data_IF_534486628275
#
_entry.id   IF_534486628275
#
_cell.length_a   1.000
_cell.length_b   1.000
_cell.length_c   1.000
_cell.angle_alpha   90.00
_cell.angle_beta   90.00
_cell.angle_gamma   90.00
#
_symmetry.space_group_name_H-M   'P 1'
#
loop_
_entity.id
_entity.type
_entity.pdbx_description
1 polymer ?
#
# COMPACT_ATOMS: atom_id res chain seq x y z
N UNK A 1 25.27 -49.07 27.03
CA UNK A 1 25.66 -49.24 25.79
C UNK A 1 24.84 -49.03 24.94
N UNK A 2 24.35 -47.98 24.36
CA UNK A 2 23.39 -47.48 23.20
C UNK A 2 23.09 -47.73 21.81
N UNK A 3 22.64 -48.47 21.38
CA UNK A 3 22.56 -49.06 19.64
C UNK A 3 22.20 -47.65 18.96
N UNK A 4 23.33 -47.67 18.00
CA UNK A 4 22.98 -46.58 16.86
C UNK A 4 22.50 -47.39 15.42
N UNK A 5 21.54 -47.05 15.29
CA UNK A 5 20.71 -47.40 14.03
C UNK A 5 21.10 -46.29 12.65
N UNK A 6 21.55 -47.13 11.68
CA UNK A 6 21.90 -45.87 10.78
C UNK A 6 20.63 -46.29 9.60
N UNK A 7 20.53 -44.99 9.54
CA UNK A 7 19.32 -44.55 8.34
C UNK A 7 20.35 -44.74 7.08
N UNK A 8 19.23 -45.60 6.08
CA UNK A 8 20.07 -45.70 4.56
C UNK A 8 19.48 -44.86 3.64
N UNK A 9 20.09 -43.76 3.32
CA UNK A 9 19.15 -42.47 2.26
C UNK A 9 19.75 -43.27 0.75
N UNK A 10 18.28 -43.53 0.23
CA UNK A 10 18.30 -43.81 -1.23
C UNK A 10 17.85 -42.20 -1.87
N UNK A 11 18.33 -41.72 -2.90
CA UNK A 11 18.45 -41.02 -3.85
C UNK A 11 18.20 -41.59 -4.82
N UNK A 12 16.55 -40.95 -5.66
CA UNK A 12 15.91 -41.34 -6.74
C UNK A 12 16.45 -40.04 -7.66
N UNK A 13 16.78 -40.27 -8.61
CA UNK A 13 16.83 -39.07 -9.70
C UNK A 13 15.56 -39.04 -10.24
N UNK A 14 15.05 -37.84 -10.17
CA UNK A 14 14.28 -37.20 -11.27
C UNK A 14 13.91 -36.47 -12.12
N UNK A 15 14.12 -37.19 -13.38
CA UNK A 15 14.65 -36.86 -14.64
C UNK A 15 13.62 -35.45 -15.02
N UNK A 16 14.25 -34.30 -14.90
CA UNK A 16 12.84 -33.35 -15.88
C UNK A 16 12.72 -33.41 -17.44
N UNK A 17 11.84 -33.12 -17.64
CA UNK A 17 11.54 -33.22 -19.31
C UNK A 17 10.85 -31.73 -19.37
N UNK A 18 11.80 -30.91 -20.09
CA UNK A 18 11.89 -29.44 -20.75
C UNK A 18 10.97 -29.61 -21.72
N UNK A 19 9.24 -29.32 -21.87
CA UNK A 19 8.57 -29.20 -23.16
C UNK A 19 8.95 -27.80 -23.19
N UNK A 20 9.46 -27.04 -24.43
CA UNK A 20 9.29 -25.60 -24.70
C UNK A 20 8.35 -25.34 -25.06
N UNK A 21 7.55 -24.44 -24.93
CA UNK A 21 6.18 -23.87 -25.57
C UNK A 21 6.93 -22.81 -26.20
N UNK A 22 7.00 -22.93 -27.45
CA UNK A 22 6.54 -21.66 -28.21
C UNK A 22 5.34 -21.29 -28.24
N UNK A 23 5.83 -19.51 -27.80
CA UNK A 23 4.25 -18.76 -27.98
C UNK A 23 4.14 -17.84 -29.25
N UNK A 24 2.98 -18.19 -29.53
CA UNK A 24 2.71 -17.02 -31.03
C UNK A 24 2.69 -15.65 -30.36
N UNK A 25 3.42 -14.71 -31.23
CA UNK A 25 3.75 -13.18 -30.82
C UNK A 25 2.48 -12.61 -31.59
N UNK A 26 1.77 -12.31 -30.97
CA UNK A 26 0.17 -11.66 -31.20
C UNK A 26 0.69 -10.47 -31.01
N UNK A 27 1.50 -9.84 -32.60
CA UNK A 27 1.25 -8.22 -32.71
C UNK A 27 0.29 -7.95 -33.31
N UNK A 28 -0.46 -6.67 -32.27
CA UNK A 28 -1.58 -6.44 -32.70
C UNK A 28 -1.71 -4.77 -33.10
N UNK A 29 -1.71 -4.46 -34.17
CA UNK A 29 -1.87 -3.51 -34.97
C UNK A 29 -3.07 -2.15 -34.13
N UNK A 30 -2.28 -1.44 -33.64
CA UNK A 30 -2.99 -0.36 -32.57
C UNK A 30 -3.45 1.15 -34.39
N UNK A 31 -4.88 1.05 -34.32
CA UNK A 31 -5.39 2.07 -35.36
C UNK A 31 -4.49 2.92 -34.51
N UNK A 32 -3.95 4.20 -34.89
CA UNK A 32 -4.55 5.46 -34.76
C UNK A 32 -6.22 5.60 -34.78
N UNK A 33 -6.73 6.45 -34.36
CA UNK A 33 -7.51 7.70 -34.46
C UNK A 33 -7.48 8.82 -34.07
N UNK A 34 -6.70 9.65 -34.34
CA UNK A 34 -6.97 11.26 -34.21
C UNK A 34 -7.90 11.93 -34.59
N UNK A 35 -8.85 12.10 -33.79
CA UNK A 35 -10.08 13.45 -33.90
C UNK A 35 -9.63 14.17 -33.04
N UNK A 36 -9.08 15.54 -33.17
CA UNK A 36 -8.97 16.79 -33.27
C UNK A 36 -10.15 17.18 -32.39
N UNK A 37 -10.25 17.63 -31.42
CA UNK A 37 -11.54 19.01 -31.21
C UNK A 37 -10.61 20.32 -30.36
N UNK A 38 -9.49 20.76 -31.29
CA UNK A 38 -9.49 21.62 -30.82
C UNK A 38 -10.28 23.48 -31.69
N UNK A 39 -10.78 24.07 -30.61
CA UNK A 39 -11.39 25.71 -30.65
C UNK A 39 -11.29 26.03 -29.24
N UNK A 40 -10.48 27.27 -29.59
CA UNK A 40 -11.14 28.83 -28.79
C UNK A 40 -10.68 28.83 -27.22
N UNK A 41 -9.35 29.68 -27.76
CA UNK A 41 -8.43 30.71 -26.58
C UNK A 41 -9.33 31.42 -25.82
N UNK A 42 -10.04 31.58 -24.73
CA UNK A 42 -10.40 32.73 -24.10
C UNK A 42 -9.78 32.91 -22.95
N UNK A 43 -9.70 33.96 -22.25
CA UNK A 43 -9.18 33.96 -21.07
C UNK A 43 -9.39 33.84 -19.75
N UNK A 44 -9.17 33.55 -18.62
CA UNK A 44 -9.30 34.03 -17.13
C UNK A 44 -10.55 32.93 -16.20
N UNK A 45 -10.08 32.43 -15.11
CA UNK A 45 -10.17 31.94 -14.10
C UNK A 45 -9.64 30.38 -14.04
N UNK A 46 -8.98 30.63 -13.17
CA UNK A 46 -8.16 29.08 -12.52
C UNK A 46 -9.33 28.29 -11.67
N UNK A 47 -9.83 27.53 -13.06
CA UNK A 47 -10.97 26.65 -12.97
C UNK A 47 -10.34 25.64 -11.76
N UNK A 48 -11.43 25.20 -10.44
CA UNK A 48 -10.69 24.71 -9.37
C UNK A 48 -11.32 23.05 -10.07
N UNK A 49 -9.88 22.33 -10.64
CA UNK A 49 -10.60 20.67 -11.35
C UNK A 49 -10.76 20.47 -10.33
N UNK A 50 -12.34 20.00 -10.53
CA UNK A 50 -12.82 18.56 -9.93
C UNK A 50 -11.87 17.52 -9.15
N UNK A 51 -11.71 17.54 -7.77
CA UNK A 51 -11.10 16.40 -7.08
C UNK A 51 -10.86 15.26 -8.50
N UNK A 52 -10.21 14.75 -9.01
CA UNK A 52 -10.06 13.28 -9.37
C UNK A 52 -10.25 12.56 -8.54
N UNK A 53 -11.22 12.09 -8.64
CA UNK A 53 -11.81 10.41 -7.91
C UNK A 53 -11.34 10.03 -8.05
N UNK A 54 -10.36 9.35 -6.88
CA UNK A 54 -9.60 8.36 -7.17
C UNK A 54 -10.40 6.75 -7.67
N UNK A 55 -10.32 5.76 -8.44
CA UNK A 55 -10.78 5.31 -9.32
C UNK A 55 -10.66 3.50 -8.15
N UNK A 56 -9.63 3.51 -7.30
CA UNK A 56 -9.75 2.47 -6.32
C UNK A 56 -10.43 2.38 -5.21
N UNK A 57 -9.99 1.66 -3.81
CA UNK A 57 -10.59 1.29 -2.84
C UNK A 57 -10.52 2.55 -1.88
N UNK A 58 -11.44 3.30 -1.78
CA UNK A 58 -12.36 4.74 -1.04
C UNK A 58 -12.54 4.03 0.31
N UNK A 59 -12.22 4.31 1.41
CA UNK A 59 -12.70 3.95 2.50
C UNK A 59 -13.56 4.88 3.18
N UNK A 60 -13.95 6.35 2.85
CA UNK A 60 -15.15 7.04 2.73
C UNK A 60 -16.35 6.81 2.03
N UNK A 61 -16.06 6.61 1.12
CA UNK A 61 -17.10 6.23 -0.09
C UNK A 61 -17.11 4.80 -0.10
N UNK A 62 -16.87 3.99 0.40
CA UNK A 62 -17.08 2.29 0.16
C UNK A 62 -16.49 1.95 -1.48
N UNK A 63 -15.48 1.04 -1.46
CA UNK A 63 -14.92 0.61 -2.00
C UNK A 63 -14.52 -1.01 -1.98
N UNK A 64 -15.09 -1.94 -3.02
CA UNK A 64 -14.44 -3.66 -2.87
C UNK A 64 -12.76 -3.55 -3.81
N UNK A 65 -12.42 -3.82 -2.52
CA UNK A 65 -11.45 -4.46 -3.57
C UNK A 65 -11.32 -6.04 -4.46
N UNK A 66 -10.62 -5.71 -5.82
CA UNK A 66 -10.91 -6.57 -6.41
C UNK A 66 -10.91 -7.89 -6.23
N UNK A 67 -11.52 -8.55 -6.83
CA UNK A 67 -11.53 -10.36 -6.09
C UNK A 67 -11.92 -10.39 -4.54
N UNK A 68 -12.58 -9.57 -4.29
CA UNK A 68 -13.14 -9.74 -2.53
C UNK A 68 -13.83 -10.99 -2.82
N UNK A 69 -14.56 -11.90 -3.69
CA UNK A 69 -15.65 -12.90 -3.45
C UNK A 69 -14.13 -13.88 -3.48
N UNK A 70 -12.91 -14.06 -3.87
CA UNK A 70 -11.97 -14.90 -3.53
C UNK A 70 -11.74 -14.69 -2.35
N UNK A 71 -11.49 -13.51 -1.52
CA UNK A 71 -11.29 -13.04 -0.09
C UNK A 71 -12.18 -13.59 0.80
N UNK A 72 -13.75 -13.73 0.50
CA UNK A 72 -15.06 -14.14 1.50
C UNK A 72 -14.71 -15.63 1.60
N UNK A 73 -14.25 -16.16 0.24
CA UNK A 73 -14.11 -18.00 0.83
C UNK A 73 -12.98 -17.90 1.20
N UNK A 74 -12.19 -17.37 1.48
CA UNK A 74 -10.96 -18.35 2.53
C UNK A 74 -11.36 -18.78 3.79
N UNK A 75 -10.30 -19.74 4.44
CA UNK A 75 -10.21 -20.51 5.43
C UNK A 75 -9.72 -19.57 6.41
N UNK A 76 -8.73 -18.06 6.27
CA UNK A 76 -8.49 -17.48 7.11
C UNK A 76 -8.54 -16.00 6.39
N UNK A 77 -8.26 -15.07 7.48
CA UNK A 77 -8.52 -13.61 7.17
C UNK A 77 -7.28 -13.14 6.10
N UNK A 78 -7.87 -11.87 5.26
CA UNK A 78 -7.48 -11.85 3.79
C UNK A 78 -7.55 -10.15 3.92
N UNK A 79 -6.38 -9.75 3.87
CA UNK A 79 -5.44 -8.60 3.62
C UNK A 79 -6.01 -8.27 1.79
N UNK A 80 -7.01 -7.39 1.62
CA UNK A 80 -7.66 -7.24 0.12
C UNK A 80 -6.87 -5.76 -0.41
N UNK A 81 -6.94 -5.34 0.68
CA UNK A 81 -6.19 -3.73 -0.26
C UNK A 81 -5.34 -2.77 0.81
N UNK A 82 -3.67 -2.66 0.65
CA UNK A 82 -3.30 -0.99 0.93
C UNK A 82 -3.56 0.04 0.16
N UNK A 83 -3.59 0.76 1.25
CA UNK A 83 -4.39 2.49 0.83
C UNK A 83 -3.54 3.35 1.47
N UNK A 84 -3.07 4.42 0.48
CA UNK A 84 -2.53 5.82 1.09
C UNK A 84 -3.37 6.82 0.83
N UNK A 85 -4.13 8.07 1.32
CA UNK A 85 -5.05 9.12 1.44
C UNK A 85 -4.48 9.99 1.61
N UNK A 86 -4.25 11.44 0.96
CA UNK A 86 -4.39 12.47 1.92
C UNK A 86 -5.72 12.95 2.23
N UNK A 87 -5.90 13.11 3.34
CA UNK A 87 -7.06 13.69 4.01
C UNK A 87 -7.22 15.40 3.44
N UNK A 88 -8.65 15.23 3.30
CA UNK A 88 -9.26 16.79 2.66
C UNK A 88 -8.99 17.98 3.61
N UNK A 89 -9.08 19.26 3.01
CA UNK A 89 -8.48 20.43 2.83
C UNK A 89 -6.99 20.50 3.92
N UNK A 90 -6.26 19.29 3.62
CA UNK A 90 -5.08 19.39 4.02
C UNK A 90 -5.15 18.83 5.66
N UNK A 91 -6.37 18.30 6.19
CA UNK A 91 -6.24 17.81 7.44
C UNK A 91 -5.52 16.66 7.95
N UNK A 92 -4.32 16.40 6.85
CA UNK A 92 -3.15 15.24 7.63
C UNK A 92 -3.34 14.03 5.95
N UNK A 93 -2.59 12.85 6.40
CA UNK A 93 -2.68 11.86 5.78
C UNK A 93 -2.61 10.60 6.09
N UNK A 94 -3.55 9.48 5.83
CA UNK A 94 -4.04 7.92 6.08
C UNK A 94 -3.50 7.14 5.23
N UNK A 95 -2.66 6.03 6.10
CA UNK A 95 -2.38 4.43 5.43
C UNK A 95 -3.44 4.12 6.56
N UNK A 96 -4.35 2.92 4.65
CA UNK A 96 -5.38 1.87 5.71
C UNK A 96 -5.37 0.83 4.85
N UNK A 97 -5.86 -0.34 5.44
CA UNK A 97 -5.74 -1.77 5.38
C UNK A 97 -7.08 -2.28 5.39
N UNK A 98 -7.63 -2.35 4.26
CA UNK A 98 -8.69 -3.64 3.86
C UNK A 98 -8.38 -4.95 4.57
N UNK A 99 -9.06 -5.56 5.23
CA UNK A 99 -9.37 -6.90 5.52
C UNK A 99 -10.57 -7.34 5.73
N UNK A 100 -10.50 -8.93 4.57
CA UNK A 100 -11.84 -9.05 4.53
C UNK A 100 -11.87 -10.79 5.81
N UNK A 101 -12.90 -10.50 6.19
CA UNK A 101 -13.05 -11.92 7.20
C UNK A 101 -13.23 -13.70 6.36
N UNK A 102 -12.49 -13.93 6.65
CA UNK A 102 -12.26 -15.44 5.99
C UNK A 102 -13.87 -16.63 6.71
N UNK A 103 -14.61 -16.99 5.71
CA UNK A 103 -15.69 -17.46 5.86
C UNK A 103 -15.49 -19.15 7.22
N UNK A 104 -14.19 -19.18 7.35
CA UNK A 104 -14.05 -20.68 8.66
C UNK A 104 -13.30 -19.88 9.66
N UNK A 105 -13.51 -18.14 10.21
CA UNK A 105 -12.52 -17.58 10.89
C UNK A 105 -14.28 -17.30 11.78
N UNK A 106 -14.09 -17.23 13.25
CA UNK A 106 -14.60 -16.75 14.27
C UNK A 106 -14.27 -15.34 13.92
N UNK A 107 -13.73 -14.84 14.76
CA UNK A 107 -13.55 -13.61 14.90
C UNK A 107 -12.09 -12.95 14.05
N UNK A 108 -12.26 -11.61 13.52
CA UNK A 108 -11.35 -11.08 13.14
C UNK A 108 -10.40 -10.24 14.32
N UNK A 109 -9.05 -10.72 14.70
CA UNK A 109 -8.52 -10.22 15.58
C UNK A 109 -8.18 -8.14 15.32
N UNK A 110 -8.10 -7.32 15.80
CA UNK A 110 -7.37 -6.28 15.72
C UNK A 110 -5.91 -6.28 15.14
N UNK A 111 -5.36 -5.12 14.76
CA UNK A 111 -3.79 -5.41 14.22
C UNK A 111 -3.31 -4.99 15.54
N UNK A 112 -2.18 -5.35 15.66
CA UNK A 112 -1.68 -4.79 17.17
C UNK A 112 -0.13 -4.77 16.33
N UNK A 113 0.39 -3.09 17.12
CA UNK A 113 1.76 -2.79 17.34
C UNK A 113 3.10 -3.42 17.48
N UNK A 114 4.04 -3.24 17.12
CA UNK A 114 5.51 -4.56 17.41
C UNK A 114 6.30 -3.37 16.47
N UNK A 115 7.33 -3.87 18.27
CA UNK A 115 8.68 -3.18 17.87
C UNK A 115 9.95 -3.66 17.44
N UNK A 116 9.95 -4.91 17.18
CA UNK A 116 10.57 -5.90 16.91
C UNK A 116 9.87 -6.90 16.11
N UNK A 117 9.74 -6.69 14.64
CA UNK A 117 10.05 -7.88 13.61
C UNK A 117 10.31 -8.86 13.24
N UNK A 118 10.06 -9.97 12.71
CA UNK A 118 10.99 -11.24 11.97
C UNK A 118 12.25 -10.43 10.98
N UNK A 119 12.04 -9.13 10.61
CA UNK A 119 13.22 -9.05 9.61
C UNK A 119 13.37 -7.44 9.47
N UNK A 120 14.64 -7.17 9.09
CA UNK A 120 14.88 -5.79 9.15
C UNK A 120 13.86 -4.70 8.21
N UNK A 121 13.74 -3.62 9.46
CA UNK A 121 12.99 -1.94 9.03
C UNK A 121 13.61 -1.06 8.88
N UNK A 122 13.53 0.51 8.66
CA UNK A 122 14.23 1.30 9.12
C UNK A 122 14.14 1.92 10.42
N UNK A 123 14.97 2.83 11.12
CA UNK A 123 14.69 2.78 12.47
C UNK A 123 13.47 3.78 12.58
N UNK A 124 12.87 4.39 11.94
CA UNK A 124 11.74 5.49 11.81
C UNK A 124 10.76 4.67 11.10
N UNK A 125 10.19 3.42 11.28
CA UNK A 125 9.26 2.67 11.19
C UNK A 125 7.75 2.26 12.42
N UNK A 126 6.35 1.99 11.54
CA UNK A 126 5.64 2.01 12.45
C UNK A 126 5.44 0.54 11.95
N UNK A 127 5.24 -0.57 12.82
CA UNK A 127 5.19 -1.84 12.32
C UNK A 127 3.73 -2.79 13.11
N UNK A 128 2.86 -3.03 12.47
CA UNK A 128 1.75 -3.42 13.00
C UNK A 128 1.19 -4.87 12.04
N UNK A 129 0.78 -6.13 12.64
CA UNK A 129 0.79 -7.39 12.82
C UNK A 129 -0.45 -7.73 12.76
N UNK A 130 -0.99 -8.16 11.06
CA UNK A 130 -2.14 -9.19 11.16
C UNK A 130 -2.27 -10.27 11.50
N UNK A 131 -2.36 -10.96 12.54
CA UNK A 131 -3.18 -12.10 13.03
C UNK A 131 -3.57 -12.92 12.14
N UNK A 132 -2.89 -14.40 11.72
CA UNK A 132 -3.84 -15.23 11.28
C UNK A 132 -4.19 -14.81 9.78
N UNK A 133 -3.59 -13.95 9.07
CA UNK A 133 -3.75 -13.38 7.65
C UNK A 133 -2.90 -14.03 6.67
N UNK A 134 -3.32 -13.17 5.26
CA UNK A 134 -2.55 -13.66 4.25
C UNK A 134 -2.81 -12.80 3.16
N UNK A 135 -1.89 -11.94 2.42
CA UNK A 135 -2.51 -10.87 1.42
C UNK A 135 -2.91 -11.62 -0.28
N UNK A 136 -3.93 -10.87 -0.34
CA UNK A 136 -4.95 -11.78 -1.90
C UNK A 136 -3.87 -11.86 -2.80
N UNK A 137 -3.71 -10.71 -3.13
CA UNK A 137 -2.93 -10.24 -4.59
C UNK A 137 -1.77 -10.03 -4.47
N UNK A 138 -0.72 -10.47 -5.07
CA UNK A 138 0.86 -10.61 -5.09
C UNK A 138 0.65 -8.72 -5.15
N UNK A 139 0.09 -8.35 -6.46
CA UNK A 139 0.45 -6.78 -6.07
C UNK A 139 0.60 -5.73 -4.93
N UNK A 140 -0.39 -6.53 -3.79
CA UNK A 140 -0.62 -6.04 -2.71
C UNK A 140 0.69 -5.95 -1.79
N UNK A 141 1.39 -6.69 -2.66
CA UNK A 141 3.02 -6.38 -1.61
C UNK A 141 3.63 -5.69 -2.31
N UNK A 142 3.42 -4.67 -3.26
CA UNK A 142 4.33 -3.25 -3.97
C UNK A 142 4.10 -2.55 -3.06
N UNK A 143 4.99 -1.70 -2.39
CA UNK A 143 5.63 -0.58 -1.40
C UNK A 143 4.32 0.17 -1.73
N UNK A 144 3.27 1.16 -0.91
CA UNK A 144 2.60 2.55 -1.62
C UNK A 144 3.69 3.54 -1.15
N UNK A 145 4.28 4.45 -2.54
CA UNK A 145 5.71 5.04 -2.44
C UNK A 145 4.71 6.44 -1.95
N UNK A 146 4.98 7.37 -0.96
CA UNK A 146 4.19 7.88 -0.73
C UNK A 146 5.62 9.53 -0.22
N UNK A 147 6.54 8.90 -0.75
CA UNK A 147 7.57 10.25 -0.86
C UNK A 147 7.02 11.93 -1.18
N UNK A 148 6.64 12.15 -2.30
CA UNK A 148 5.86 13.38 -2.66
C UNK A 148 4.82 13.56 -2.62
N UNK A 149 4.20 13.18 -1.40
CA UNK A 149 3.18 13.61 -0.52
C UNK A 149 3.40 14.61 0.53
N UNK A 150 2.97 15.63 0.74
CA UNK A 150 3.21 16.41 2.22
C UNK A 150 2.85 15.17 3.49
N UNK A 151 3.42 14.67 3.69
CA UNK A 151 3.00 13.66 4.85
C UNK A 151 4.53 13.06 5.67
N UNK A 152 4.40 12.71 6.98
CA UNK A 152 5.22 11.91 7.54
C UNK A 152 5.90 10.55 6.87
N UNK A 153 4.70 10.32 5.78
CA UNK A 153 5.18 8.84 5.60
C UNK A 153 6.12 8.67 3.75
N UNK A 154 6.57 7.59 4.20
CA UNK A 154 7.79 7.44 3.18
C UNK A 154 7.16 6.66 2.07
N UNK A 155 6.92 5.41 2.88
CA UNK A 155 6.50 4.95 1.98
C UNK A 155 5.54 3.34 2.99
N UNK A 156 4.70 2.78 2.43
CA UNK A 156 4.28 1.71 3.49
C UNK A 156 4.07 0.31 2.60
N UNK A 157 4.46 -0.73 2.79
CA UNK A 157 4.51 -1.94 2.66
C UNK A 157 4.11 -2.86 3.71
N UNK A 158 3.42 -4.08 2.43
CA UNK A 158 2.76 -5.30 3.26
C UNK A 158 4.06 -6.73 3.06
N UNK A 159 4.36 -6.99 4.53
CA UNK A 159 5.32 -8.27 4.45
C UNK A 159 4.54 -9.64 5.00
N UNK A 160 4.60 -10.81 4.35
CA UNK A 160 3.85 -12.29 4.49
C UNK A 160 5.27 -12.69 5.54
N UNK A 161 5.07 -12.90 6.91
CA UNK A 161 5.77 -14.27 7.50
C UNK A 161 4.99 -15.14 8.55
N UNK A 162 5.72 -16.29 8.01
CA UNK A 162 4.64 -17.18 8.52
C UNK A 162 3.15 -16.82 8.32
N UNK A 163 2.01 -17.48 8.78
CA UNK A 163 0.37 -17.19 9.08
C UNK A 163 0.07 -15.45 9.18
N UNK A 164 1.14 -14.56 9.27
CA UNK A 164 0.51 -13.37 9.76
C UNK A 164 1.56 -11.78 8.16
N UNK A 165 0.29 -11.01 8.24
CA UNK A 165 0.65 -9.74 7.76
C UNK A 165 1.05 -8.78 8.41
N UNK A 166 2.12 -8.31 7.60
CA UNK A 166 2.73 -7.11 8.68
C UNK A 166 2.89 -5.47 7.62
N UNK A 167 2.18 -4.73 8.23
CA UNK A 167 2.05 -3.58 7.56
C UNK A 167 3.21 -2.93 8.33
N UNK A 168 4.36 -1.92 7.30
CA UNK A 168 5.13 -1.62 7.91
C UNK A 168 5.06 -0.06 7.38
N UNK A 169 5.00 0.90 8.12
CA UNK A 169 4.93 2.22 7.40
C UNK A 169 6.58 2.84 7.54
N UNK A 170 6.99 3.30 6.86
CA UNK A 170 8.36 3.77 6.49
C UNK A 170 8.09 5.82 7.38
N UNK A 171 8.85 6.01 7.82
CA UNK A 171 8.68 7.41 7.67
C UNK A 171 9.57 8.42 7.87
N UNK A 172 9.59 9.49 6.99
CA UNK A 172 10.73 10.44 6.57
C UNK A 172 11.24 11.37 7.86
N UNK A 173 10.71 11.11 8.62
CA UNK A 173 10.47 12.03 10.13
C UNK A 173 9.75 11.37 11.35
N UNK A 174 10.46 11.05 12.34
CA UNK A 174 9.67 10.07 13.48
C UNK A 174 8.66 11.42 13.95
N UNK A 175 7.31 10.46 13.87
CA UNK A 175 5.97 10.87 13.96
C UNK A 175 5.05 9.96 14.40
N UNK A 176 4.10 10.34 15.04
CA UNK A 176 3.27 9.48 16.19
C UNK A 176 2.00 9.37 15.36
N UNK A 177 1.32 8.15 14.83
CA UNK A 177 0.08 8.12 14.45
C UNK A 177 -1.12 9.56 15.71
N UNK A 178 -2.23 9.98 14.77
CA UNK A 178 -3.57 10.67 15.74
C UNK A 178 -4.47 9.63 15.88
N UNK A 179 -4.86 8.72 14.74
CA UNK A 179 -5.35 7.60 15.19
C UNK A 179 -5.05 6.51 14.65
N UNK A 180 -5.29 5.09 15.50
CA UNK A 180 -5.44 4.26 15.12
C UNK A 180 -6.42 3.25 15.40
N UNK A 181 -7.29 2.96 14.02
CA UNK A 181 -8.70 2.77 14.28
C UNK A 181 -8.98 1.58 13.60
N UNK A 182 -9.72 0.79 14.08
CA UNK A 182 -9.76 -0.83 13.80
C UNK A 182 -11.55 -0.86 13.35
N UNK A 183 -11.97 -1.05 11.98
CA UNK A 183 -13.24 -0.89 12.35
C UNK A 183 -13.84 -1.21 11.16
N UNK A 184 -15.29 -2.23 11.54
CA UNK A 184 -16.19 -3.00 10.84
C UNK A 184 -16.64 -1.95 9.67
N UNK A 185 -16.68 -2.68 8.11
CA UNK A 185 -17.36 -1.25 7.14
C UNK A 185 -19.18 -2.09 6.64
N UNK A 186 -18.42 -3.32 6.14
CA UNK A 186 -19.47 -3.90 5.86
C UNK A 186 -19.80 -5.60 5.91
N UNK A 187 -20.25 -6.03 6.17
CA UNK A 187 -20.43 -7.56 6.16
C UNK A 187 -19.21 -7.99 7.67
N UNK A 188 -18.09 -8.52 6.31
CA UNK A 188 -17.11 -9.20 6.68
C UNK A 188 -15.73 -8.14 6.23
N UNK A 189 -16.04 -7.44 6.05
CA UNK A 189 -15.05 -6.48 5.34
C UNK A 189 -14.88 -5.39 6.79
N UNK A 190 -13.35 -5.22 7.03
CA UNK A 190 -13.02 -4.30 8.27
C UNK A 190 -11.84 -3.19 7.47
N UNK A 191 -11.47 -2.21 7.88
CA UNK A 191 -10.46 -1.22 7.58
C UNK A 191 -9.68 -1.15 8.61
N UNK A 192 -8.64 -1.51 8.45
CA UNK A 192 -7.48 -0.73 9.57
C UNK A 192 -6.92 0.54 9.25
N UNK A 193 -7.13 2.02 9.82
CA UNK A 193 -6.77 3.25 9.93
C UNK A 193 -5.52 3.72 10.49
N UNK A 194 -4.40 4.51 10.09
CA UNK A 194 -3.24 4.77 10.66
C UNK A 194 -3.35 6.19 9.90
N UNK A 195 -3.66 7.50 10.80
CA UNK A 195 -3.41 8.47 10.50
C UNK A 195 -2.42 9.14 11.42
N UNK A 196 -2.03 10.40 10.29
CA UNK A 196 -1.08 11.43 10.96
C UNK A 196 -1.53 12.46 10.91
N UNK A 197 -1.11 13.75 11.46
CA UNK A 197 -1.13 15.15 11.24
C UNK A 197 -1.21 16.07 10.09
N UNK A 198 -1.28 16.95 9.90
CA UNK A 198 -0.40 17.47 8.42
C UNK A 198 1.04 18.25 9.25
N UNK A 199 1.47 18.37 8.25
CA UNK A 199 3.11 19.35 8.82
C UNK A 199 3.46 19.56 7.82
N UNK A 200 4.63 20.18 7.46
CA UNK A 200 5.85 20.36 6.16
C UNK A 200 6.63 19.28 6.15
N UNK A 201 6.14 18.24 5.20
CA UNK A 201 7.49 16.71 5.43
C UNK A 201 7.48 16.81 3.85
N UNK A 202 7.87 18.08 3.04
CA UNK A 202 8.41 18.28 1.68
C UNK A 202 9.94 18.68 2.21
N UNK A 203 11.05 18.26 1.30
CA UNK A 203 12.27 18.52 1.77
C UNK A 203 12.10 20.00 1.17
N UNK A 204 12.75 21.21 1.34
CA UNK A 204 12.70 22.67 0.67
C UNK A 204 13.46 22.47 -0.44
N UNK A 205 13.79 22.06 -1.65
CA UNK A 205 14.90 22.61 -2.47
C UNK A 205 15.91 23.85 -1.95
N UNK A 206 16.91 23.09 -1.84
CA UNK A 206 18.08 24.46 -1.22
C UNK A 206 18.20 25.25 -2.45
N UNK A 207 17.22 25.11 -3.64
CA UNK A 207 17.47 25.86 -4.85
C UNK A 207 16.75 27.43 -4.59
N UNK A 208 15.85 27.55 -3.47
CA UNK A 208 15.32 28.26 -3.35
C UNK A 208 15.35 29.11 -1.75
N UNK A 209 16.69 28.55 -1.28
CA UNK A 209 17.11 29.18 -0.05
C UNK A 209 18.30 29.92 -0.26
N UNK A 210 18.82 30.34 -1.36
CA UNK A 210 19.72 31.64 -1.86
C UNK A 210 19.35 32.62 -2.84
N UNK A 211 18.53 32.85 -2.76
CA UNK A 211 17.59 34.43 -3.29
C UNK A 211 17.77 35.55 -2.62
N UNK A 212 18.87 36.24 -1.82
CA UNK A 212 19.02 37.13 -1.17
C UNK A 212 17.77 38.08 -1.69
N UNK A 213 16.86 38.86 -1.21
CA UNK A 213 16.10 39.96 -0.92
C UNK A 213 16.42 40.96 -1.21
N UNK A 214 16.81 41.42 -2.52
CA UNK A 214 17.87 43.05 -2.80
C UNK A 214 16.64 44.01 -2.55
N UNK A 215 16.91 44.10 -1.18
CA UNK A 215 16.63 45.73 -0.35
C UNK A 215 17.03 46.79 -1.06
N UNK A 216 15.70 46.87 -2.14
CA UNK A 216 16.56 48.48 -2.71
C UNK A 216 16.12 49.31 -1.79
N UNK A 217 17.35 49.79 -0.97
CA UNK A 217 17.81 50.73 -0.35
C UNK A 217 17.75 52.44 -1.41
N UNK A 218 16.90 52.84 -1.89
CA UNK A 218 16.80 54.18 -2.88
C UNK A 218 16.53 55.01 -1.57
N UNK A 219 17.45 56.22 -1.82
CA UNK A 219 17.24 57.68 -1.25
C UNK A 219 17.14 57.89 0.31
#
# INVERSE_FOLDING_TARGET
MGVYRKFLIFYVYSSFVVLSFAWPCYAQEIKETEELNSTTTENKGLQVTEPIEYPGVNPDKGGEAPLLEKAKKSKINVVTWPGFQMLPGGAGSRVFVQICKGSKVGEIESPQRVAKPPFKVSPNSLVYIFPKSVVLLRNNLNPLVSKYFNSPVLNAKMKKYRKRVYLIIDLKVPANPVREEFVKYQDDLFFFFVEFEPGNFIPVSPSEASKPSSESSEK
#
